data_IF_378802809984
#
_entry.id   IF_378802809984
#
_cell.length_a   1.000
_cell.length_b   1.000
_cell.length_c   1.000
_cell.angle_alpha   90.00
_cell.angle_beta   90.00
_cell.angle_gamma   90.00
#
_symmetry.space_group_name_H-M   'P 1'
#
loop_
_entity.id
_entity.type
_entity.pdbx_description
1 polymer ?
#
# COMPACT_ATOMS: atom_id res chain seq x y z
N UNK A 1 -2.39 -4.71 15.19
CA UNK A 1 -0.99 -3.98 14.35
C UNK A 1 0.50 -4.81 15.40
N UNK A 2 1.05 -5.25 14.74
CA UNK A 2 2.23 -5.48 15.37
C UNK A 2 2.91 -4.64 16.10
N UNK A 3 2.83 -3.34 15.95
CA UNK A 3 3.32 -1.83 16.51
C UNK A 3 2.02 -0.92 16.48
N UNK A 4 1.64 -0.72 18.10
CA UNK A 4 0.75 0.24 17.59
C UNK A 4 1.12 1.61 17.48
N UNK A 5 2.22 1.96 17.90
CA UNK A 5 2.84 3.22 17.20
C UNK A 5 3.50 3.53 15.83
N UNK A 6 2.72 4.71 15.05
CA UNK A 6 3.64 4.95 13.87
C UNK A 6 3.00 5.86 12.56
N UNK A 7 3.48 6.03 11.52
CA UNK A 7 2.63 6.73 10.67
C UNK A 7 1.69 6.02 9.94
N UNK A 8 0.67 6.74 9.94
CA UNK A 8 -0.23 5.86 9.07
C UNK A 8 -0.20 5.83 7.40
N UNK A 9 0.02 5.44 6.43
CA UNK A 9 -0.34 5.39 5.15
C UNK A 9 -1.43 4.75 4.21
N UNK A 10 -2.33 5.35 3.53
CA UNK A 10 -3.18 4.96 2.95
C UNK A 10 -2.29 4.52 1.68
N UNK A 11 -3.08 3.37 0.81
CA UNK A 11 -2.16 2.94 -0.57
C UNK A 11 -3.30 2.64 -1.55
N UNK A 12 -3.19 2.90 -2.93
CA UNK A 12 -4.06 2.42 -4.26
C UNK A 12 -3.04 1.33 -4.21
N UNK A 13 -3.21 0.46 -4.29
CA UNK A 13 -2.39 -0.90 -5.13
C UNK A 13 -3.26 -1.76 -6.17
N UNK A 14 -2.24 -2.21 -7.04
CA UNK A 14 -2.46 -3.46 -7.88
C UNK A 14 -2.96 -4.56 -7.23
N UNK A 15 -3.73 -5.23 -7.79
CA UNK A 15 -3.96 -6.96 -7.28
C UNK A 15 -2.17 -7.80 -6.93
N UNK A 16 -1.11 -7.41 -7.73
CA UNK A 16 -0.11 -7.58 -7.65
C UNK A 16 1.10 -6.99 -6.83
N UNK A 17 0.61 -6.30 -6.26
CA UNK A 17 1.26 -5.36 -5.35
C UNK A 17 1.92 -4.10 -5.18
N UNK A 18 2.08 -3.40 -6.82
CA UNK A 18 2.09 -2.57 -7.37
C UNK A 18 1.80 -1.42 -6.94
N UNK A 19 2.18 -0.20 -6.59
CA UNK A 19 1.84 0.55 -5.53
C UNK A 19 1.35 1.84 -6.63
N UNK A 20 0.05 2.55 -7.15
CA UNK A 20 -0.46 3.53 -7.67
C UNK A 20 -0.17 4.71 -6.84
N UNK A 21 -0.94 4.74 -6.39
CA UNK A 21 -1.01 6.12 -5.43
C UNK A 21 -1.28 6.19 -3.96
N UNK A 22 -0.65 7.22 -2.85
CA UNK A 22 -0.76 6.70 -1.61
C UNK A 22 -0.70 8.48 -1.00
N UNK A 23 -1.50 8.10 0.40
CA UNK A 23 -1.74 9.34 1.14
C UNK A 23 -1.23 8.91 2.48
N UNK A 24 -0.86 10.07 3.09
CA UNK A 24 -0.12 9.82 4.23
C UNK A 24 -0.85 10.47 5.29
N UNK A 25 -1.20 9.70 5.89
CA UNK A 25 -2.15 10.54 7.40
C UNK A 25 -1.13 11.42 7.93
N UNK A 26 -2.04 12.61 8.10
CA UNK A 26 -1.50 13.74 9.14
C UNK A 26 -3.06 13.81 10.62
N UNK A 27 -3.48 13.69 10.33
CA UNK A 27 -5.10 13.54 11.46
C UNK A 27 -5.78 14.61 11.00
N UNK A 28 -6.00 15.53 11.29
CA UNK A 28 -7.10 16.39 11.29
C UNK A 28 -6.70 17.41 9.93
N UNK A 29 -5.05 17.44 9.91
CA UNK A 29 -4.24 18.51 9.00
C UNK A 29 -4.46 17.63 7.43
N UNK A 30 -4.98 16.64 7.27
CA UNK A 30 -4.38 15.35 6.40
C UNK A 30 -5.40 16.47 4.78
N UNK A 31 -4.39 16.99 3.97
CA UNK A 31 -5.09 17.18 2.95
C UNK A 31 -6.18 16.10 2.10
N UNK A 32 -7.27 16.81 2.11
CA UNK A 32 -8.27 16.16 1.48
C UNK A 32 -9.46 17.12 0.77
N UNK A 33 -10.25 17.07 -0.41
CA UNK A 33 -11.34 17.80 -0.59
C UNK A 33 -12.31 17.80 0.85
N UNK A 34 -12.54 19.56 0.86
CA UNK A 34 -13.35 19.81 1.80
C UNK A 34 -14.78 19.31 1.83
N UNK A 35 -14.92 19.47 0.17
CA UNK A 35 -16.50 19.07 -0.42
C UNK A 35 -16.84 17.72 0.21
N UNK A 36 -15.69 17.04 -0.17
CA UNK A 36 -15.81 15.20 -0.03
C UNK A 36 -15.95 15.18 1.23
N UNK A 37 -15.23 15.35 2.52
CA UNK A 37 -15.32 15.33 3.55
C UNK A 37 -16.75 15.59 4.11
N UNK A 38 -17.20 16.80 3.98
CA UNK A 38 -18.76 16.59 3.52
C UNK A 38 -19.37 15.68 3.62
N UNK A 39 -19.71 15.70 2.41
CA UNK A 39 -20.03 14.48 1.64
C UNK A 39 -20.30 12.88 2.25
N UNK A 40 -18.86 12.62 2.16
CA UNK A 40 -18.70 11.74 2.40
C UNK A 40 -18.13 10.73 3.69
N UNK A 41 -18.03 12.04 3.95
CA UNK A 41 -16.84 11.86 5.78
C UNK A 41 -15.81 11.44 5.43
N UNK A 42 -14.48 11.67 6.49
CA UNK A 42 -12.90 11.46 6.10
C UNK A 42 -13.09 10.36 5.59
N UNK A 43 -13.47 8.86 5.64
CA UNK A 43 -12.96 7.71 4.67
C UNK A 43 -13.67 7.39 3.54
N UNK A 44 -14.89 8.30 3.10
CA UNK A 44 -14.96 8.32 1.67
C UNK A 44 -14.36 9.10 1.05
N UNK A 45 -13.66 10.69 1.80
CA UNK A 45 -12.98 11.27 1.31
C UNK A 45 -11.22 10.84 0.89
N UNK A 46 -11.10 9.42 1.62
CA UNK A 46 -9.86 9.11 1.29
C UNK A 46 -10.12 8.29 0.15
N UNK A 47 -11.13 7.52 -0.02
CA UNK A 47 -11.66 6.96 -1.25
C UNK A 47 -11.41 7.45 -2.43
N UNK A 48 -12.02 8.23 -2.36
CA UNK A 48 -12.53 9.44 -3.87
C UNK A 48 -10.54 10.20 -3.96
N UNK A 49 -10.14 10.09 -2.89
CA UNK A 49 -9.10 11.07 -3.27
C UNK A 49 -7.71 10.06 -3.96
N UNK A 50 -7.88 9.35 -3.43
CA UNK A 50 -7.09 7.62 -3.90
C UNK A 50 -7.21 7.50 -5.55
N UNK A 51 -8.97 6.95 -5.44
CA UNK A 51 -9.59 6.75 -6.54
C UNK A 51 -9.17 7.93 -8.10
N UNK A 52 -9.54 9.22 -8.09
CA UNK A 52 -8.52 10.19 -8.71
C UNK A 52 -8.01 9.47 -9.19
N UNK A 53 -6.63 8.70 -9.79
CA UNK A 53 -5.60 8.45 -10.16
C UNK A 53 -5.75 7.37 -10.92
N UNK A 54 -7.60 6.65 -11.15
CA UNK A 54 -7.76 5.54 -11.61
C UNK A 54 -8.74 6.35 -12.92
N UNK A 55 -8.58 6.70 -14.38
CA UNK A 55 -9.21 6.88 -15.32
C UNK A 55 -10.75 6.44 -15.33
N UNK A 56 -11.17 7.82 -15.85
CA UNK A 56 -13.08 7.29 -15.50
C UNK A 56 -13.12 6.50 -16.90
N UNK A 57 -14.34 5.60 -17.29
CA UNK A 57 -15.19 5.24 -18.09
C UNK A 57 -14.45 3.84 -18.95
N UNK A 58 -13.35 3.03 -18.23
CA UNK A 58 -12.59 1.63 -18.12
C UNK A 58 -13.36 0.92 -17.92
N UNK A 59 -14.10 0.96 -16.61
CA UNK A 59 -14.41 -0.20 -15.87
C UNK A 59 -13.18 -0.94 -14.94
N UNK A 60 -12.52 -0.31 -14.67
CA UNK A 60 -12.00 -0.39 -13.90
C UNK A 60 -12.35 -1.30 -12.20
N UNK A 61 -11.82 -1.96 -11.60
CA UNK A 61 -12.10 -2.91 -10.64
C UNK A 61 -11.63 -2.50 -9.37
N UNK A 62 -12.12 -1.77 -8.32
CA UNK A 62 -12.01 -0.85 -7.14
C UNK A 62 -12.04 -1.91 -5.72
N UNK A 63 -11.13 -2.74 -4.86
CA UNK A 63 -11.99 -3.42 -3.85
C UNK A 63 -11.43 -2.60 -2.47
N UNK A 64 -12.86 -2.72 -1.66
CA UNK A 64 -12.02 -1.60 -0.16
C UNK A 64 -12.41 -3.10 1.20
N UNK A 65 -10.96 -2.20 1.74
CA UNK A 65 -11.80 -3.05 3.41
C UNK A 65 -12.74 -2.27 4.01
N UNK A 66 -13.27 -3.17 5.00
CA UNK A 66 -14.72 -2.77 6.05
C UNK A 66 -14.67 -0.92 6.60
N UNK A 67 -13.63 -0.73 6.56
CA UNK A 67 -13.40 0.97 7.13
C UNK A 67 -13.59 2.33 5.51
N UNK A 68 -13.73 1.47 4.98
CA UNK A 68 -13.57 2.57 3.50
C UNK A 68 -14.97 2.28 2.76
N UNK A 69 -15.41 1.66 2.99
CA UNK A 69 -16.51 0.93 2.35
C UNK A 69 -17.84 1.53 3.28
N UNK A 70 -18.81 2.63 1.55
CA UNK A 70 -19.96 3.35 2.27
C UNK A 70 -20.88 2.90 0.93
N UNK A 71 -22.51 2.97 1.05
CA UNK A 71 -23.08 2.99 -0.31
C UNK A 71 -23.35 4.35 -1.22
N UNK A 72 -22.83 5.67 -0.68
CA UNK A 72 -22.92 6.66 -1.31
C UNK A 72 -21.21 6.92 -2.16
N UNK A 73 -20.11 6.29 -1.78
CA UNK A 73 -18.78 6.43 -2.39
C UNK A 73 -19.24 5.24 -3.15
N UNK A 74 -20.31 3.84 -3.31
CA UNK A 74 -19.66 3.43 -4.43
C UNK A 74 -20.68 3.62 -5.45
N UNK A 75 -21.62 4.51 -4.96
CA UNK A 75 -22.65 5.05 -5.88
C UNK A 75 -21.68 6.12 -7.18
N UNK A 76 -20.86 7.20 -6.10
CA UNK A 76 -19.82 8.57 -7.28
C UNK A 76 -19.04 7.24 -8.12
N UNK A 77 -18.59 6.54 -7.48
CA UNK A 77 -17.57 5.54 -8.24
C UNK A 77 -18.32 4.81 -9.57
N UNK A 78 -19.80 4.12 -9.70
CA UNK A 78 -20.24 4.05 -10.48
C UNK A 78 -20.05 4.83 -11.59
N UNK A 79 -20.75 6.01 -11.15
CA UNK A 79 -20.80 7.12 -12.20
C UNK A 79 -19.58 7.66 -12.66
N UNK A 80 -18.84 7.33 -12.20
CA UNK A 80 -17.56 7.23 -12.84
C UNK A 80 -17.04 6.03 -14.06
N UNK A 81 -17.72 4.90 -14.04
CA UNK A 81 -17.80 3.52 -14.70
C UNK A 81 -16.44 2.77 -13.59
N UNK A 82 -16.14 3.08 -12.18
CA UNK A 82 -15.44 2.53 -11.97
C UNK A 82 -16.54 1.50 -10.98
N UNK A 83 -16.03 0.03 -10.90
CA UNK A 83 -16.85 -1.14 -10.50
C UNK A 83 -16.08 -0.88 -9.08
N UNK A 84 -16.51 -1.04 -8.14
CA UNK A 84 -16.39 -1.18 -6.74
C UNK A 84 -17.19 -2.46 -6.17
N UNK A 85 -16.26 -3.20 -5.14
CA UNK A 85 -16.64 -4.26 -3.73
C UNK A 85 -15.74 -4.34 -2.64
N UNK A 86 -16.84 -4.34 -1.41
CA UNK A 86 -16.14 -4.17 -0.17
C UNK A 86 -17.27 -4.63 0.80
N UNK A 87 -16.70 -5.48 1.82
CA UNK A 87 -16.83 -5.50 3.02
C UNK A 87 -17.21 -4.17 3.67
N UNK A 88 -18.59 -4.56 4.09
CA UNK A 88 -19.16 -3.06 4.82
C UNK A 88 -19.79 -3.60 6.40
N UNK A 89 -19.93 -2.34 7.20
CA UNK A 89 -19.84 -2.82 8.29
C UNK A 89 -21.20 -2.11 8.27
N UNK A 90 -22.18 -3.24 9.39
CA UNK A 90 -23.58 -3.26 9.59
C UNK A 90 -24.20 -1.62 9.96
N UNK A 91 -23.43 -0.98 10.38
CA UNK A 91 -24.02 0.43 10.68
C UNK A 91 -24.17 1.66 9.68
N UNK A 92 -23.38 0.90 8.34
CA UNK A 92 -23.21 1.72 7.04
C UNK A 92 -24.39 1.14 5.83
N UNK A 93 -24.90 0.37 6.30
CA UNK A 93 -26.22 -0.76 5.58
C UNK A 93 -27.45 0.11 5.34
N UNK A 94 -27.45 1.07 6.16
CA UNK A 94 -28.57 1.90 5.79
C UNK A 94 -30.11 1.35 6.45
N UNK A 95 -29.57 0.55 7.56
CA UNK A 95 -31.00 -0.21 7.78
C UNK A 95 -31.10 -1.47 7.03
N UNK A 96 -30.63 -1.59 5.90
CA UNK A 96 -31.29 -2.44 5.11
C UNK A 96 -31.77 -4.31 5.76
N UNK A 97 -32.70 -4.06 5.41
CA UNK A 97 -34.02 -5.14 6.20
C UNK A 97 -33.30 -6.80 5.60
N UNK A 98 -31.55 -7.06 6.23
CA UNK A 98 -31.36 -8.35 5.36
C UNK A 98 -31.84 -9.69 6.52
N UNK A 99 -31.81 -10.94 6.25
CA UNK A 99 -31.92 -11.83 7.12
C UNK A 99 -30.98 -11.76 8.09
N UNK A 100 -31.29 -11.75 9.23
CA UNK A 100 -30.37 -11.78 10.69
C UNK A 100 -29.13 -12.99 10.58
N UNK A 101 -27.99 -13.05 11.27
CA UNK A 101 -27.53 -13.64 11.39
C UNK A 101 -28.01 -15.16 12.20
N UNK A 102 -28.83 -15.23 12.92
CA UNK A 102 -29.16 -16.35 13.41
C UNK A 102 -30.11 -17.15 12.55
N UNK A 103 -31.28 -16.29 11.73
CA UNK A 103 -32.29 -16.95 10.31
C UNK A 103 -30.67 -17.64 9.84
N UNK A 104 -29.69 -17.39 8.59
CA UNK A 104 -28.61 -17.61 8.24
C UNK A 104 -28.04 -18.50 8.63
N UNK A 105 -27.58 -18.60 10.26
CA UNK A 105 -27.22 -19.80 10.48
C UNK A 105 -28.02 -20.83 10.73
N UNK A 106 -29.39 -20.54 10.63
CA UNK A 106 -29.93 -21.92 11.00
C UNK A 106 -30.09 -22.53 9.11
N UNK A 107 -29.77 -21.92 8.28
CA UNK A 107 -30.25 -22.32 7.03
C UNK A 107 -28.82 -22.97 6.29
N UNK A 108 -27.73 -22.47 7.51
CA UNK A 108 -26.43 -23.06 7.44
C UNK A 108 -25.37 -22.92 6.42
N UNK A 109 -24.01 -23.37 6.49
CA UNK A 109 -22.56 -22.54 6.23
C UNK A 109 -22.93 -22.55 4.87
N UNK A 110 -22.53 -21.38 4.04
CA UNK A 110 -23.15 -20.77 2.76
C UNK A 110 -23.99 -20.31 2.22
N UNK A 111 -25.12 -20.30 3.26
CA UNK A 111 -26.47 -19.25 3.39
C UNK A 111 -26.34 -18.02 2.84
N UNK A 112 -26.76 -17.29 1.93
CA UNK A 112 -27.23 -15.89 1.87
C UNK A 112 -27.83 -15.55 1.39
N UNK A 113 -28.01 -14.05 1.88
CA UNK A 113 -29.14 -13.28 1.50
C UNK A 113 -29.00 -11.77 1.05
N UNK A 114 -29.58 -11.31 0.46
CA UNK A 114 -29.43 -10.30 -0.37
C UNK A 114 -29.92 -9.03 -0.73
N UNK A 115 -29.74 -7.62 -1.10
CA UNK A 115 -30.69 -6.43 -1.35
C UNK A 115 -30.11 -5.72 -2.61
N UNK A 116 -31.14 -5.57 -3.30
CA UNK A 116 -30.90 -4.55 -4.07
C UNK A 116 -31.10 -3.32 -4.49
N UNK A 117 -30.54 -2.37 -4.65
CA UNK A 117 -31.10 -0.86 -4.26
C UNK A 117 -32.53 -0.65 -5.33
N UNK A 118 -33.14 -0.14 -4.84
CA UNK A 118 -34.49 0.50 -6.23
C UNK A 118 -34.23 0.93 -7.22
N UNK A 119 -32.62 1.56 -7.65
CA UNK A 119 -32.36 1.82 -8.81
C UNK A 119 -31.50 1.10 -8.88
N UNK A 120 -31.07 -0.13 -8.72
CA UNK A 120 -30.38 -1.42 -9.54
C UNK A 120 -28.90 -1.36 -9.57
N UNK A 121 -28.59 -0.11 -9.17
CA UNK A 121 -27.48 0.35 -9.01
C UNK A 121 -26.23 -0.61 -7.85
N UNK A 122 -26.68 -0.46 -6.34
CA UNK A 122 -26.00 -0.95 -5.67
C UNK A 122 -26.60 -2.49 -4.84
N UNK A 123 -26.05 -3.24 -4.60
CA UNK A 123 -26.02 -4.54 -4.15
C UNK A 123 -25.72 -4.88 -2.76
N UNK A 124 -25.90 -4.84 -1.66
CA UNK A 124 -25.66 -5.45 -0.65
C UNK A 124 -26.12 -6.91 -0.78
N UNK A 125 -25.02 -8.01 -0.09
CA UNK A 125 -24.70 -9.21 0.15
C UNK A 125 -24.46 -9.21 1.87
N UNK A 126 -25.39 -10.23 2.00
CA UNK A 126 -24.73 -10.61 3.98
C UNK A 126 -24.67 -12.53 3.37
N UNK A 127 -23.51 -13.22 3.69
CA UNK A 127 -22.89 -14.13 3.35
C UNK A 127 -22.77 -14.93 5.04
N UNK A 128 -22.61 -16.06 5.14
CA UNK A 128 -22.57 -16.81 6.31
C UNK A 128 -21.26 -17.69 5.93
N UNK A 129 -20.69 -17.38 6.63
CA UNK A 129 -19.67 -18.22 6.69
C UNK A 129 -19.50 -18.97 8.41
N UNK A 130 -18.52 -18.89 9.05
CA UNK A 130 -18.11 -18.86 10.59
C UNK A 130 -18.83 -17.89 11.52
N UNK A 131 -19.04 -16.88 10.47
CA UNK A 131 -20.05 -15.37 11.46
C UNK A 131 -20.56 -15.07 9.91
N UNK A 132 -21.40 -14.20 9.70
CA UNK A 132 -22.18 -13.39 8.94
C UNK A 132 -21.12 -12.02 8.25
N UNK A 133 -20.70 -12.18 6.88
CA UNK A 133 -20.12 -11.33 6.30
C UNK A 133 -21.21 -10.24 5.84
N UNK A 134 -21.04 -9.50 5.74
CA UNK A 134 -21.38 -7.85 5.05
C UNK A 134 -21.00 -7.75 3.82
N UNK A 135 -21.03 -7.52 2.49
CA UNK A 135 -20.54 -6.93 1.36
C UNK A 135 -21.62 -5.74 0.75
N UNK A 136 -20.69 -4.98 0.26
CA UNK A 136 -21.68 -3.94 -0.67
C UNK A 136 -20.76 -4.50 -2.18
N UNK A 137 -21.45 -3.76 -3.50
CA UNK A 137 -20.82 -3.77 -4.38
C UNK A 137 -22.08 -3.11 -5.93
N UNK A 138 -21.66 -2.14 -6.76
CA UNK A 138 -22.51 -1.71 -7.47
C UNK A 138 -21.78 -2.26 -9.12
N UNK A 139 -21.19 -3.50 -8.96
CA UNK A 139 -21.54 -4.49 -10.17
C UNK A 139 -21.18 -5.87 -10.02
N UNK A 140 -21.14 -6.45 -9.07
CA UNK A 140 -21.62 -8.04 -8.78
C UNK A 140 -22.29 -8.39 -7.42
N UNK A 141 -23.68 -9.14 -7.62
CA UNK A 141 -24.13 -9.31 -6.53
C UNK A 141 -23.99 -11.17 -6.24
N UNK A 142 -25.10 -11.74 -6.18
CA UNK A 142 -24.98 -12.97 -5.71
C UNK A 142 -25.05 -14.28 -6.82
N UNK A 143 -25.46 -13.43 -8.28
CA UNK A 143 -25.58 -14.38 -9.45
C UNK A 143 -24.05 -15.05 -9.67
N UNK A 144 -23.82 -16.12 -10.23
CA UNK A 144 -22.68 -16.96 -10.50
C UNK A 144 -22.13 -17.24 -9.10
N UNK A 145 -22.97 -17.88 -8.23
CA UNK A 145 -22.22 -18.49 -7.13
C UNK A 145 -21.81 -19.99 -7.68
N UNK A 146 -20.26 -20.13 -6.66
CA UNK A 146 -19.63 -21.01 -6.42
C UNK A 146 -19.25 -21.85 -5.54
N UNK A 147 -18.59 -22.88 -5.62
CA UNK A 147 -18.13 -23.74 -4.63
C UNK A 147 -17.12 -23.61 -4.10
N UNK A 148 -16.87 -23.62 -2.73
CA UNK A 148 -15.52 -23.38 -1.96
C UNK A 148 -14.93 -23.90 -1.05
N UNK A 149 -13.66 -25.22 -1.38
CA UNK A 149 -13.62 -26.03 0.33
C UNK A 149 -13.46 -25.32 1.07
N UNK A 150 -13.87 -25.40 2.63
CA UNK A 150 -13.53 -24.56 3.72
C UNK A 150 -13.52 -25.81 4.95
N UNK A 151 -12.47 -25.64 5.95
CA UNK A 151 -12.10 -25.97 6.53
C UNK A 151 -13.32 -25.68 7.92
N UNK A 152 -14.04 -26.82 8.55
CA UNK A 152 -15.01 -27.10 9.44
C UNK A 152 -14.18 -27.58 10.95
N UNK A 153 -14.20 -26.79 11.36
CA UNK A 153 -14.04 -27.06 13.44
C UNK A 153 -14.66 -28.26 13.64
N UNK A 154 -16.12 -27.83 13.66
CA UNK A 154 -17.02 -29.36 14.10
C UNK A 154 -16.58 -30.37 13.33
N UNK A 155 -16.54 -30.59 12.49
CA UNK A 155 -16.47 -31.59 11.50
C UNK A 155 -15.09 -32.19 11.35
N UNK A 156 -14.42 -31.21 11.43
CA UNK A 156 -12.68 -31.56 11.25
C UNK A 156 -12.58 -32.13 10.23
N UNK A 157 -13.27 -31.95 9.20
CA UNK A 157 -12.89 -31.74 7.86
C UNK A 157 -12.95 -30.68 6.72
N UNK A 158 -12.78 -30.58 5.60
CA UNK A 158 -12.97 -29.57 4.29
C UNK A 158 -14.63 -29.61 4.27
N UNK A 159 -15.36 -28.81 3.95
CA UNK A 159 -16.89 -29.10 3.70
C UNK A 159 -17.43 -28.12 2.32
N UNK A 160 -17.59 -28.77 1.76
CA UNK A 160 -18.27 -28.09 0.59
C UNK A 160 -19.21 -26.27 0.82
N UNK A 161 -18.78 -25.21 0.38
CA UNK A 161 -19.80 -24.34 0.98
C UNK A 161 -20.02 -23.50 -0.23
N UNK A 162 -21.32 -22.78 -0.56
CA UNK A 162 -21.64 -22.21 -1.27
C UNK A 162 -21.23 -20.67 -0.74
N UNK A 163 -20.75 -20.08 -2.02
CA UNK A 163 -19.77 -18.87 -2.08
C UNK A 163 -20.67 -17.73 -3.33
N UNK A 164 -21.07 -16.36 -2.92
CA UNK A 164 -21.80 -15.23 -3.81
C UNK A 164 -20.32 -14.52 -4.98
N UNK A 165 -20.38 -14.60 -5.72
CA UNK A 165 -19.88 -14.04 -6.51
C UNK A 165 -19.41 -12.76 -5.96
N UNK A 166 -20.00 -11.95 -4.94
CA UNK A 166 -19.43 -10.98 -5.09
C UNK A 166 -18.21 -11.38 -3.82
N UNK A 167 -18.66 -12.44 -3.21
CA UNK A 167 -17.45 -12.84 -2.00
C UNK A 167 -16.01 -13.45 -2.69
N UNK A 168 -16.60 -14.06 -4.14
CA UNK A 168 -14.99 -14.63 -4.70
C UNK A 168 -14.09 -13.38 -5.27
N UNK A 169 -15.04 -12.62 -6.22
CA UNK A 169 -13.86 -11.61 -6.59
C UNK A 169 -12.92 -10.51 -5.33
N UNK A 170 -14.22 -10.39 -4.25
CA UNK A 170 -13.40 -9.82 -3.10
C UNK A 170 -12.15 -10.46 -2.72
N UNK A 171 -12.71 -12.03 -2.10
CA UNK A 171 -11.35 -12.59 -2.30
C UNK A 171 -10.08 -12.55 -2.62
N UNK A 172 -10.56 -12.80 -4.24
CA UNK A 172 -9.12 -12.96 -5.36
C UNK A 172 -8.60 -11.20 -5.56
N UNK A 173 -9.11 -10.18 -5.28
CA UNK A 173 -8.70 -9.17 -5.67
C UNK A 173 -8.13 -8.23 -4.09
N UNK A 174 -8.49 -9.10 -2.51
CA UNK A 174 -7.73 -8.38 -1.67
C UNK A 174 -6.53 -8.54 -1.40
N UNK A 175 -5.79 -7.90 -0.95
CA UNK A 175 -4.36 -8.48 -0.36
C UNK A 175 -3.48 -7.48 -1.16
N UNK A 176 -3.58 -6.70 -2.12
CA UNK A 176 -2.64 -6.05 -2.50
C UNK A 176 -1.92 -5.03 -2.06
N UNK A 177 -2.54 -4.46 -1.07
CA UNK A 177 -2.10 -3.62 -0.23
C UNK A 177 -0.90 -4.44 1.00
N UNK A 178 -1.04 -5.54 1.07
CA UNK A 178 -0.60 -6.80 2.13
C UNK A 178 0.57 -6.92 1.58
N UNK A 179 0.20 -7.40 0.10
CA UNK A 179 1.53 -8.10 -0.64
C UNK A 179 2.70 -6.88 -0.06
N UNK A 180 2.22 -5.82 -0.60
CA UNK A 180 3.08 -4.56 -0.66
C UNK A 180 3.79 -4.34 0.73
N UNK A 181 3.35 -4.38 2.06
CA UNK A 181 3.48 -4.69 3.45
C UNK A 181 4.74 -5.68 3.67
N UNK A 182 4.15 -7.19 3.53
CA UNK A 182 5.17 -8.29 3.04
C UNK A 182 6.21 -7.97 2.01
N UNK A 183 6.22 -7.77 1.42
CA UNK A 183 7.23 -7.45 0.68
C UNK A 183 8.30 -6.20 0.72
N UNK A 184 7.90 -5.06 1.54
CA UNK A 184 8.61 -4.15 1.88
C UNK A 184 8.98 -4.32 3.53
N UNK A 185 8.52 -5.36 4.12
CA UNK A 185 8.89 -5.86 5.34
C UNK A 185 9.91 -6.82 5.80
N UNK A 186 10.32 -7.57 4.21
CA UNK A 186 11.63 -8.69 3.90
C UNK A 186 12.61 -7.71 4.10
N UNK A 187 12.94 -6.55 3.42
CA UNK A 187 13.90 -6.36 3.46
C UNK A 187 13.97 -4.25 4.19
N UNK A 188 13.31 -4.52 5.21
CA UNK A 188 13.05 -3.41 5.49
C UNK A 188 14.06 -2.54 6.30
N UNK A 189 14.93 -1.19 5.76
CA UNK A 189 15.55 -0.40 6.47
C UNK A 189 15.03 0.48 7.45
N UNK A 190 15.82 0.03 9.07
CA UNK A 190 15.40 1.16 10.11
C UNK A 190 16.32 2.11 10.48
N UNK A 191 16.02 3.06 11.05
CA UNK A 191 16.49 4.07 11.61
C UNK A 191 16.01 4.62 12.86
N UNK A 192 16.77 4.42 14.05
CA UNK A 192 16.66 5.31 15.41
C UNK A 192 16.79 6.51 15.43
N UNK A 193 15.75 7.30 15.04
CA UNK A 193 15.05 8.41 14.62
C UNK A 193 13.96 9.30 15.56
N UNK A 194 14.38 10.29 16.40
CA UNK A 194 13.52 10.94 16.87
C UNK A 194 12.02 11.85 16.30
N UNK A 195 12.95 11.89 14.85
CA UNK A 195 12.28 12.52 13.55
C UNK A 195 11.37 11.72 13.00
N UNK A 196 10.18 12.09 13.11
CA UNK A 196 9.02 11.11 12.61
C UNK A 196 9.29 11.25 11.10
N UNK A 197 9.80 12.34 10.36
CA UNK A 197 9.57 12.61 8.88
C UNK A 197 10.55 11.34 8.36
N UNK A 198 12.12 11.61 9.20
CA UNK A 198 12.87 10.21 8.33
C UNK A 198 12.73 9.02 8.26
N UNK A 199 11.58 8.39 9.51
CA UNK A 199 11.22 7.20 9.32
C UNK A 199 10.30 6.94 8.44
N UNK A 200 9.65 7.60 8.05
CA UNK A 200 8.59 7.91 6.82
C UNK A 200 9.28 8.04 5.02
N UNK A 201 10.66 8.51 5.07
CA UNK A 201 11.19 8.86 4.04
C UNK A 201 12.03 7.49 3.95
N UNK A 202 12.43 6.99 5.37
CA UNK A 202 13.21 5.99 5.44
C UNK A 202 12.29 4.14 5.17
N UNK A 203 11.14 4.66 4.80
CA UNK A 203 10.09 3.73 4.63
C UNK A 203 9.72 3.51 3.16
N UNK A 204 9.99 4.91 2.78
CA UNK A 204 9.66 4.94 1.40
C UNK A 204 10.45 4.41 -0.04
N UNK A 205 12.03 4.49 0.85
CA UNK A 205 12.88 3.62 -0.01
C UNK A 205 12.77 2.18 -0.44
N UNK A 206 12.70 1.51 0.23
CA UNK A 206 12.34 -0.24 0.27
C UNK A 206 10.92 -0.13 -0.58
N UNK A 207 9.73 0.71 -0.16
CA UNK A 207 8.75 0.86 -0.88
C UNK A 207 9.07 0.67 -2.37
N UNK A 208 9.79 2.07 -2.64
CA UNK A 208 10.50 2.51 -4.11
C UNK A 208 11.04 1.26 -5.08
N UNK A 209 11.91 0.70 -3.73
CA UNK A 209 12.71 -0.40 -5.04
C UNK A 209 11.62 -1.69 -5.12
N UNK A 210 10.77 -1.97 -4.04
CA UNK A 210 9.58 -2.86 -4.19
C UNK A 210 8.88 -2.67 -5.20
N UNK A 211 8.55 -1.40 -5.31
CA UNK A 211 7.34 -1.27 -6.97
C UNK A 211 8.21 -1.30 -8.12
N UNK A 212 9.96 -0.81 -8.01
CA UNK A 212 10.55 -1.30 -9.35
C UNK A 212 10.42 -2.47 -9.48
N UNK A 213 11.32 -3.54 -8.17
CA UNK A 213 11.12 -5.17 -8.87
C UNK A 213 9.58 -5.32 -9.53
N UNK A 214 8.41 -5.10 -8.81
CA UNK A 214 7.43 -5.54 -9.23
C UNK A 214 7.29 -4.94 -10.90
N UNK A 215 7.58 -3.73 -11.41
CA UNK A 215 7.79 -3.74 -12.74
C UNK A 215 8.55 -4.42 -13.36
N UNK A 216 9.46 -4.54 -13.01
CA UNK A 216 10.85 -5.38 -13.58
C UNK A 216 10.40 -6.72 -13.77
N UNK A 217 9.45 -7.33 -13.43
CA UNK A 217 9.26 -8.60 -13.27
C UNK A 217 7.71 -8.90 -14.30
N UNK A 218 7.48 -7.83 -14.40
CA UNK A 218 5.79 -7.83 -15.01
C UNK A 218 6.57 -7.98 -15.96
N UNK A 219 7.50 -6.57 -16.88
CA UNK A 219 8.31 -6.85 -17.97
C UNK A 219 9.52 -8.04 -18.24
N UNK A 220 9.99 -8.62 -17.19
CA UNK A 220 10.58 -9.88 -17.93
C UNK A 220 9.73 -10.78 -17.90
N UNK A 221 8.64 -11.03 -17.87
CA UNK A 221 7.28 -12.03 -18.14
C UNK A 221 6.98 -11.64 -19.52
N UNK A 222 6.28 -10.00 -19.59
CA UNK A 222 5.91 -9.72 -21.10
C UNK A 222 7.25 -10.01 -22.32
N UNK A 223 7.96 -10.49 -21.79
CA UNK A 223 10.09 -10.28 -22.38
C UNK A 223 9.78 -11.93 -22.76
N UNK A 224 9.19 -13.00 -22.14
CA UNK A 224 9.28 -14.07 -21.95
C UNK A 224 10.43 -14.71 -21.00
N UNK A 225 10.79 -13.82 -20.51
CA UNK A 225 12.08 -14.37 -19.60
C UNK A 225 12.06 -15.01 -18.51
N UNK A 226 12.78 -16.13 -18.51
CA UNK A 226 12.05 -17.37 -17.41
C UNK A 226 12.17 -16.95 -15.92
N UNK A 227 11.48 -17.27 -15.10
CA UNK A 227 11.51 -16.73 -13.94
C UNK A 227 12.60 -16.96 -13.18
N UNK A 228 13.47 -17.95 -13.83
CA UNK A 228 14.83 -18.52 -13.27
C UNK A 228 15.86 -17.65 -13.53
N UNK A 229 16.12 -16.68 -14.43
CA UNK A 229 17.00 -15.63 -15.55
C UNK A 229 16.38 -14.39 -14.70
N UNK A 230 14.98 -14.21 -13.44
CA UNK A 230 14.57 -12.97 -13.16
C UNK A 230 15.47 -12.94 -11.97
N UNK A 231 15.72 -11.51 -11.83
CA UNK A 231 16.53 -11.31 -10.55
C UNK A 231 15.35 -11.70 -9.36
N UNK A 232 15.77 -11.87 -8.21
CA UNK A 232 14.84 -12.35 -6.72
C UNK A 232 14.86 -10.87 -6.35
N UNK A 233 14.27 -10.67 -5.59
CA UNK A 233 14.24 -9.39 -4.71
C UNK A 233 15.46 -8.51 -3.72
N UNK A 234 16.02 -9.68 -3.50
CA UNK A 234 17.25 -9.41 -2.92
C UNK A 234 18.23 -8.67 -3.63
N UNK A 235 18.61 -10.23 -4.92
CA UNK A 235 19.70 -9.56 -5.77
C UNK A 235 19.42 -8.25 -6.69
N UNK A 236 17.79 -8.16 -6.96
CA UNK A 236 17.69 -7.16 -7.48
C UNK A 236 17.38 -5.24 -6.86
N UNK A 237 17.67 -5.45 -4.95
CA UNK A 237 17.58 -4.44 -4.74
C UNK A 237 19.58 -4.27 -4.06
N UNK A 238 20.31 -5.48 -4.17
CA UNK A 238 21.58 -5.13 -4.13
C UNK A 238 22.11 -4.59 -5.54
N UNK A 239 21.48 -4.69 -6.70
CA UNK A 239 21.74 -4.35 -8.29
C UNK A 239 21.61 -2.71 -7.96
N UNK A 240 20.09 -2.06 -7.61
CA UNK A 240 20.23 -1.04 -7.02
C UNK A 240 21.15 -0.19 -6.79
N UNK A 241 21.85 -1.05 -5.53
CA UNK A 241 22.12 -0.09 -4.18
C UNK A 241 23.98 -0.01 -5.06
N UNK A 242 24.50 -1.01 -5.75
CA UNK A 242 25.37 -0.75 -6.06
C UNK A 242 25.29 0.26 -7.26
N UNK A 243 24.61 0.17 -8.31
CA UNK A 243 24.39 1.21 -9.38
C UNK A 243 24.19 2.78 -8.94
N UNK A 244 23.57 2.62 -7.84
CA UNK A 244 23.37 4.00 -7.01
C UNK A 244 25.01 4.21 -6.66
N UNK A 245 25.57 3.52 -5.79
CA UNK A 245 26.91 3.73 -5.32
C UNK A 245 28.13 4.04 -6.29
N UNK A 246 27.97 3.55 -7.68
CA UNK A 246 28.79 3.35 -8.95
C UNK A 246 27.68 4.98 -9.57
N UNK A 247 26.97 5.47 -9.50
CA UNK A 247 26.54 6.86 -9.77
C UNK A 247 27.14 7.77 -8.56
N UNK A 248 27.26 7.90 -7.48
CA UNK A 248 27.35 8.75 -6.51
C UNK A 248 29.15 8.70 -6.94
N UNK A 249 29.71 8.00 -6.97
CA UNK A 249 31.36 7.81 -6.69
C UNK A 249 31.69 8.42 -8.32
N UNK A 250 31.17 8.28 -9.56
CA UNK A 250 31.32 9.14 -10.63
C UNK A 250 30.79 10.83 -10.46
N UNK A 251 29.85 11.09 -9.96
CA UNK A 251 29.53 12.51 -9.48
C UNK A 251 30.21 13.32 -8.43
N UNK A 252 31.01 12.69 -7.63
CA UNK A 252 32.53 13.01 -7.25
C UNK A 252 33.92 13.06 -7.48
N UNK A 253 33.77 13.72 -8.72
CA UNK A 253 34.72 14.19 -9.85
C UNK A 253 35.61 15.38 -8.90
N UNK A 254 36.26 15.02 -8.24
CA UNK A 254 37.42 15.87 -7.31
C UNK A 254 37.20 16.65 -6.42
N UNK A 255 36.95 15.59 -5.10
CA UNK A 255 37.41 16.63 -4.00
C UNK A 255 38.31 16.28 -3.10
N UNK A 256 39.41 16.43 -2.58
CA UNK A 256 40.48 16.45 -1.54
C UNK A 256 40.66 15.36 -1.04
N UNK A 257 41.81 14.77 -1.09
CA UNK A 257 42.69 13.53 -0.55
C UNK A 257 41.84 13.11 0.70
N UNK A 258 41.27 11.70 0.74
CA UNK A 258 40.91 11.06 1.18
C UNK A 258 41.73 10.83 2.21
N UNK A 259 41.57 10.52 3.96
CA UNK A 259 42.09 10.40 4.81
C UNK A 259 42.41 8.99 4.14
N UNK A 260 43.73 8.30 4.01
CA UNK A 260 44.70 7.46 4.20
C UNK A 260 43.72 6.35 4.91
N UNK A 261 43.29 5.47 4.59
CA UNK A 261 43.02 3.99 5.30
C UNK A 261 43.38 3.75 6.35
N UNK A 262 43.41 3.88 7.89
CA UNK A 262 44.01 2.68 8.67
C UNK A 262 44.16 1.47 8.13
N UNK A 263 45.31 1.05 7.36
CA UNK A 263 46.07 -0.10 7.44
C UNK A 263 45.96 -0.58 8.86
N UNK A 264 45.47 -1.48 9.10
CA UNK A 264 45.93 -2.30 10.85
C UNK A 264 46.54 -3.27 10.46
N UNK A 265 48.00 -2.67 10.16
CA UNK A 265 49.16 -3.45 9.62
C UNK A 265 49.94 -3.86 10.93
N UNK A 266 50.18 -4.12 12.01
CA UNK A 266 51.83 -3.95 12.86
C UNK A 266 53.32 -3.41 12.26
N UNK A 267 53.46 -2.27 13.30
CA UNK A 267 55.00 -2.18 13.81
C UNK A 267 55.08 -1.36 15.01
N UNK A 268 56.23 -2.22 16.04
CA UNK A 268 56.20 -1.76 17.35
C UNK A 268 56.84 -0.42 17.45
N UNK A 269 56.37 -0.20 19.05
CA UNK A 269 57.70 0.81 19.49
C UNK A 269 57.11 2.70 19.01
N UNK A 270 56.92 2.90 20.22
CA UNK A 270 56.99 4.77 20.22
C UNK A 270 55.85 5.33 21.27
N UNK A 271 56.03 5.49 22.36
CA UNK A 271 55.46 6.32 23.28
C UNK A 271 55.60 7.89 22.55
N UNK A 272 54.44 8.66 22.71
CA UNK A 272 54.61 9.86 23.34
C UNK A 272 52.72 10.25 24.12
N UNK A 273 53.02 10.94 25.11
CA UNK A 273 51.67 11.97 25.96
C UNK A 273 51.26 13.12 25.05
N UNK A 274 50.05 13.28 25.20
CA UNK A 274 49.52 14.51 24.88
C UNK A 274 47.58 14.76 24.59
N UNK A 275 47.90 15.33 26.49
CA UNK A 275 46.67 16.42 26.34
C UNK A 275 45.07 16.42 25.70
N UNK A 276 44.41 16.10 26.39
CA UNK A 276 42.91 16.12 26.30
C UNK A 276 41.64 17.59 25.87
N UNK A 277 41.65 18.29 25.00
CA UNK A 277 40.91 19.72 24.95
C UNK A 277 39.69 19.22 24.60
N UNK A 278 38.46 19.13 25.15
CA UNK A 278 36.74 19.77 24.81
C UNK A 278 36.84 21.11 24.09
N UNK A 279 36.21 21.05 23.05
CA UNK A 279 35.32 22.57 22.95
C UNK A 279 33.93 21.94 22.40
N UNK A 280 32.95 22.98 23.08
CA UNK A 280 31.98 22.74 22.56
C UNK A 280 31.73 23.46 21.95
N UNK A 281 30.65 23.63 20.62
CA UNK A 281 30.14 24.40 19.89
C UNK A 281 28.79 24.69 20.18
N UNK A 282 28.07 26.01 20.03
CA UNK A 282 27.01 26.86 20.46
C UNK A 282 26.22 26.65 18.97
N UNK A 283 24.61 26.25 19.96
CA UNK A 283 23.37 26.18 19.01
C UNK A 283 23.70 27.13 18.53
N UNK A 284 23.34 26.83 16.95
CA UNK A 284 22.97 27.81 15.96
C UNK A 284 20.91 27.65 15.69
N UNK A 285 20.49 29.10 16.10
CA UNK A 285 19.11 29.35 16.22
C UNK A 285 17.93 28.53 14.73
N UNK A 286 16.74 28.20 15.42
CA UNK A 286 15.95 27.77 14.21
C UNK A 286 15.28 29.35 14.16
N UNK A 287 15.18 29.26 12.55
CA UNK A 287 14.16 30.12 12.15
C UNK A 287 13.16 29.60 10.82
N UNK A 288 11.80 29.87 11.16
CA UNK A 288 10.80 28.53 10.80
C UNK A 288 10.38 29.04 9.12
N UNK A 289 10.77 27.99 8.13
CA UNK A 289 9.83 27.34 6.99
C UNK A 289 8.63 26.69 7.48
N UNK A 290 7.76 27.21 7.65
CA UNK A 290 5.98 26.58 7.74
C UNK A 290 5.55 25.35 7.30
N UNK A 291 4.98 24.66 8.38
CA UNK A 291 5.01 23.32 7.63
C UNK A 291 4.35 23.13 6.82
N UNK A 292 3.12 23.36 6.17
CA UNK A 292 2.32 22.66 5.72
C UNK A 292 2.44 23.14 3.67
N UNK A 293 3.74 23.77 3.23
CA UNK A 293 4.71 23.40 1.95
C UNK A 293 5.41 22.50 2.15
N UNK A 294 5.83 22.17 2.80
CA UNK A 294 6.93 20.87 3.36
C UNK A 294 6.05 19.37 2.74
N UNK A 295 5.48 18.75 3.27
CA UNK A 295 3.97 17.62 3.11
C UNK A 295 3.93 17.88 1.73
N UNK A 296 3.56 19.01 0.89
CA UNK A 296 3.43 18.90 -0.58
C UNK A 296 5.01 18.84 -1.05
N UNK A 297 5.82 19.19 -1.04
CA UNK A 297 7.22 19.17 -1.18
C UNK A 297 7.54 17.56 -1.00
N UNK A 298 7.30 16.62 -0.06
CA UNK A 298 7.54 15.49 0.18
C UNK A 298 6.42 15.14 -0.65
N UNK A 299 5.75 14.78 -0.54
CA UNK A 299 5.01 13.91 -1.35
C UNK A 299 5.10 13.84 -3.11
N UNK A 300 4.90 15.78 -3.38
CA UNK A 300 5.88 15.73 -4.68
C UNK A 300 7.08 14.85 -4.72
N UNK A 301 7.90 14.55 -3.96
CA UNK A 301 9.39 14.49 -4.01
C UNK A 301 9.25 12.60 -4.22
N UNK A 302 8.51 12.23 -2.88
CA UNK A 302 7.84 10.84 -3.95
C UNK A 302 7.06 10.03 -4.48
N UNK A 303 6.20 11.14 -5.00
CA UNK A 303 5.06 10.88 -5.99
C UNK A 303 6.16 11.38 -7.46
N UNK A 304 6.98 11.81 -7.54
CA UNK A 304 8.03 12.32 -8.19
C UNK A 304 9.39 10.68 -8.15
N UNK A 305 9.75 10.01 -7.00
CA UNK A 305 10.30 8.87 -7.10
C UNK A 305 9.78 8.05 -6.89
N UNK A 306 8.24 8.03 -7.16
CA UNK A 306 7.49 6.42 -7.57
C UNK A 306 7.17 6.60 -8.89
N UNK A 307 7.26 7.87 -10.18
CA UNK A 307 6.82 7.86 -11.42
C UNK A 307 8.35 7.92 -11.92
N UNK A 308 9.40 8.44 -11.02
CA UNK A 308 10.58 8.32 -11.98
C UNK A 308 11.58 7.40 -11.37
N UNK A 309 10.81 6.42 -10.43
CA UNK A 309 11.55 5.11 -10.60
C UNK A 309 11.00 4.13 -11.77
N UNK A 310 10.11 4.64 -12.97
CA UNK A 310 10.20 4.36 -14.08
C UNK A 310 10.73 5.36 -14.61
N UNK A 311 10.95 6.78 -14.55
CA UNK A 311 11.94 7.41 -15.84
C UNK A 311 13.08 7.42 -15.13
N UNK A 312 13.62 6.95 -14.20
CA UNK A 312 14.96 7.16 -14.09
C UNK A 312 15.78 5.45 -13.75
N UNK A 313 14.95 4.74 -13.87
CA UNK A 313 15.31 3.09 -14.47
C UNK A 313 15.16 3.33 -15.96
N UNK A 314 14.17 3.35 -16.52
CA UNK A 314 13.79 3.44 -17.69
C UNK A 314 15.48 4.12 -18.85
N UNK A 315 15.40 5.71 -17.98
CA UNK A 315 16.78 6.43 -18.68
C UNK A 315 18.05 6.36 -18.38
N UNK A 316 18.08 5.24 -17.43
CA UNK A 316 19.47 4.09 -17.32
C UNK A 316 19.34 3.06 -18.44
N UNK A 317 18.41 2.80 -19.12
CA UNK A 317 18.23 1.19 -19.74
C UNK A 317 17.72 1.73 -21.45
N UNK A 318 17.41 3.33 -21.86
CA UNK A 318 17.42 3.75 -22.96
C UNK A 318 18.08 4.26 -23.77
N UNK A 319 19.53 4.69 -22.79
CA UNK A 319 20.81 5.36 -23.30
C UNK A 319 21.70 4.92 -23.03
N UNK A 320 21.55 3.46 -23.64
CA UNK A 320 22.91 2.34 -24.19
C UNK A 320 21.86 1.96 -25.80
#
# INVERSE_FOLDING_TARGET
>A
KPNPWGVKVFMLCGASGVVYDFLVYQGSTTELSSENKQTFGVTGAFVLHLAARIPDGIGHKLFFDNYFTSLPVLRVLLEKRIYAAGTIQKSRTEKCPLKTEKQLKKEGRGSSDYLVSSDGKIVITRWMDNRAVNLASNCVGVDDEDVVSRWSKADRDYISVKRPAVVKKYNESMGGVDKTDFLVSLYRTSIRSRKWMLRVIVHFFPLCVTNSWLKYRHHAQLRGISTKEQMDLLEFTLAVVESLAKACSLNHGRARAAPRALSYGLRSGGENKGEESRRTVPPLSAQGLREPTLAWHLRACICRLLSTSVRAVFAAFVLL
#
